data_IF_691366571525
#
_entry.id   IF_691366571525
#
_cell.length_a   1.000
_cell.length_b   1.000
_cell.length_c   1.000
_cell.angle_alpha   90.00
_cell.angle_beta   90.00
_cell.angle_gamma   90.00
#
_symmetry.space_group_name_H-M   'P 1'
#
loop_
_entity.id
_entity.type
_entity.pdbx_description
1 polymer ?
#
# COMPACT_ATOMS: atom_id res chain seq x y z
N UNK A 1 16.80 19.07 -2.87
CA UNK A 1 15.76 17.88 -2.19
C UNK A 1 16.92 16.27 -2.20
N UNK A 2 16.80 15.79 -0.89
CA UNK A 2 17.33 14.33 -1.07
C UNK A 2 16.43 13.72 -0.72
N UNK A 3 16.62 12.24 -1.40
CA UNK A 3 16.02 10.96 -1.39
C UNK A 3 16.48 9.94 -0.83
N UNK A 4 15.49 9.59 0.40
CA UNK A 4 15.46 8.23 0.92
C UNK A 4 14.97 7.44 0.26
N UNK A 5 14.76 5.96 0.46
CA UNK A 5 13.97 5.08 -0.11
C UNK A 5 14.08 3.46 0.40
N UNK A 6 13.44 2.79 0.78
CA UNK A 6 13.30 1.59 1.79
C UNK A 6 12.08 0.12 0.49
N UNK A 7 13.21 -0.71 -0.42
CA UNK A 7 12.39 -1.58 -0.34
C UNK A 7 12.77 -3.15 0.44
N UNK A 8 11.88 -3.80 1.22
CA UNK A 8 11.78 -5.06 1.86
C UNK A 8 10.73 -5.82 1.78
N UNK A 9 11.49 -7.39 1.36
CA UNK A 9 10.50 -8.39 0.86
C UNK A 9 9.69 -9.00 2.57
N UNK A 10 9.06 -9.25 2.77
CA UNK A 10 8.59 -9.60 4.12
C UNK A 10 8.76 -10.89 4.13
N UNK A 11 7.68 -11.60 4.86
CA UNK A 11 7.62 -13.50 4.68
C UNK A 11 6.55 -14.05 3.69
N UNK A 12 5.69 -13.19 2.54
CA UNK A 12 5.44 -13.80 1.45
C UNK A 12 6.57 -14.72 0.55
N UNK A 13 5.84 -15.49 -0.67
CA UNK A 13 6.78 -16.13 -1.44
C UNK A 13 7.20 -15.25 -2.29
N UNK A 14 6.85 -14.23 -2.28
CA UNK A 14 7.45 -12.93 -3.16
C UNK A 14 7.37 -11.31 -3.10
N UNK A 15 7.79 -10.66 -3.27
CA UNK A 15 8.13 -9.28 -2.68
C UNK A 15 6.70 -8.68 -3.52
N UNK A 16 5.42 -8.41 -3.24
CA UNK A 16 4.57 -7.83 -4.14
C UNK A 16 4.54 -6.01 -4.25
N UNK A 17 4.80 -5.74 -3.40
CA UNK A 17 5.53 -4.24 -3.29
C UNK A 17 6.05 -3.86 -4.67
N UNK A 18 6.11 -2.21 -5.25
CA UNK A 18 6.61 -2.14 -6.04
C UNK A 18 7.12 -0.71 -5.72
N UNK A 19 8.14 -0.23 -6.01
CA UNK A 19 8.86 1.03 -5.85
C UNK A 19 9.23 1.94 -6.89
N UNK A 20 8.57 3.06 -7.31
CA UNK A 20 8.97 3.62 -8.04
C UNK A 20 9.84 5.04 -7.96
N UNK A 21 10.59 5.21 -8.46
CA UNK A 21 11.70 6.64 -8.37
C UNK A 21 12.26 6.82 -9.67
N UNK A 22 12.05 7.91 -10.49
CA UNK A 22 12.06 7.97 -11.54
C UNK A 22 12.18 9.59 -12.14
N UNK A 23 13.33 10.34 -12.17
CA UNK A 23 13.20 11.92 -12.81
C UNK A 23 12.94 12.80 -11.07
N UNK A 24 11.72 13.51 -11.25
CA UNK A 24 10.52 14.12 -10.12
C UNK A 24 9.73 13.00 -9.90
N UNK A 25 9.15 11.80 -10.35
CA UNK A 25 8.11 11.11 -10.19
C UNK A 25 8.72 9.77 -8.90
N UNK A 26 7.86 9.85 -8.40
CA UNK A 26 8.11 8.90 -6.69
C UNK A 26 6.75 7.93 -6.79
N UNK A 27 6.80 6.66 -6.19
CA UNK A 27 5.33 5.92 -5.98
C UNK A 27 5.75 4.56 -5.12
N UNK A 28 4.83 4.64 -4.42
CA UNK A 28 4.63 2.91 -3.93
C UNK A 28 3.77 2.19 -4.53
N UNK A 29 3.72 1.09 -4.46
CA UNK A 29 2.49 0.26 -5.06
C UNK A 29 2.33 -0.69 -4.18
N UNK A 30 1.51 -1.10 -3.58
CA UNK A 30 1.34 -2.54 -2.61
C UNK A 30 0.26 -3.71 -3.41
N UNK A 31 0.91 -4.53 -3.88
CA UNK A 31 0.40 -5.55 -4.59
C UNK A 31 -0.50 -6.37 -3.46
N UNK A 32 -1.74 -6.95 -3.77
CA UNK A 32 -2.61 -7.70 -3.22
C UNK A 32 -2.36 -9.12 -2.91
N UNK A 33 -1.79 -9.77 -2.23
CA UNK A 33 -1.67 -11.39 -2.26
C UNK A 33 -3.49 -11.61 -3.00
N UNK A 34 -2.74 -12.88 -3.75
CA UNK A 34 -4.14 -13.65 -4.59
C UNK A 34 -4.98 -14.86 -3.39
N UNK A 35 -6.04 -14.62 -3.49
CA UNK A 35 -6.61 -15.42 -2.97
C UNK A 35 -6.34 -17.17 -3.10
N UNK A 36 -6.27 -17.46 -4.44
CA UNK A 36 -5.86 -18.79 -5.21
C UNK A 36 -4.62 -18.72 -5.21
N UNK A 37 -4.53 -19.79 -4.98
CA UNK A 37 -2.51 -20.56 -5.71
C UNK A 37 -2.02 -19.98 -6.85
N UNK A 38 -3.00 -19.28 -7.81
CA UNK A 38 -2.21 -18.99 -9.10
C UNK A 38 -1.20 -18.34 -9.59
N UNK A 39 -0.38 -19.02 -9.76
CA UNK A 39 0.77 -18.06 -10.13
C UNK A 39 1.18 -17.87 -12.05
N UNK A 40 2.04 -17.13 -12.55
CA UNK A 40 1.98 -16.62 -13.99
C UNK A 40 3.48 -16.98 -14.04
N UNK A 41 3.98 -16.67 -15.39
CA UNK A 41 5.30 -16.51 -15.86
C UNK A 41 6.29 -16.06 -14.63
N UNK A 42 7.08 -16.95 -14.49
CA UNK A 42 8.09 -17.17 -13.54
C UNK A 42 8.22 -17.05 -12.28
N UNK A 43 6.71 -17.31 -12.00
CA UNK A 43 6.18 -17.79 -10.40
C UNK A 43 5.71 -16.40 -9.94
N UNK A 44 5.35 -15.78 -10.60
CA UNK A 44 4.97 -14.47 -10.58
C UNK A 44 3.28 -14.47 -10.22
N UNK A 45 2.88 -13.47 -8.83
CA UNK A 45 1.49 -13.69 -8.55
C UNK A 45 0.76 -12.40 -9.28
N UNK A 46 -0.25 -12.38 -9.07
CA UNK A 46 -1.54 -11.15 -9.23
C UNK A 46 -0.99 -10.09 -8.88
N UNK A 47 -0.67 -9.88 -7.23
CA UNK A 47 -0.52 -8.91 -6.50
C UNK A 47 1.04 -8.44 -7.20
N UNK A 48 1.68 -9.13 -7.22
CA UNK A 48 3.19 -8.45 -7.71
C UNK A 48 2.79 -8.02 -9.12
N UNK A 49 2.34 -8.48 -10.52
CA UNK A 49 1.80 -8.29 -11.65
C UNK A 49 0.83 -7.21 -11.66
N UNK A 50 0.33 -6.81 -10.81
CA UNK A 50 -0.10 -5.31 -10.51
C UNK A 50 -0.07 -4.56 -10.36
N UNK A 51 1.01 -4.34 -9.12
CA UNK A 51 1.80 -3.18 -8.34
C UNK A 51 2.69 -3.07 -9.56
N UNK A 52 3.53 -4.06 -10.26
CA UNK A 52 4.71 -3.50 -11.27
C UNK A 52 3.98 -2.91 -12.44
N UNK A 53 2.70 -3.79 -12.83
CA UNK A 53 2.13 -2.55 -14.04
C UNK A 53 1.48 -1.40 -13.84
N UNK A 54 0.98 -1.39 -12.52
CA UNK A 54 1.14 0.23 -12.18
C UNK A 54 1.91 1.28 -12.07
N UNK A 55 2.45 0.48 -11.31
CA UNK A 55 4.65 1.46 -11.41
C UNK A 55 5.19 1.89 -12.80
N UNK A 56 4.89 1.06 -13.53
CA UNK A 56 6.12 1.32 -15.06
C UNK A 56 4.84 2.14 -15.85
N UNK A 57 3.44 1.97 -15.54
CA UNK A 57 2.51 3.01 -16.37
C UNK A 57 2.73 4.72 -16.15
N UNK A 58 2.99 4.55 -14.35
CA UNK A 58 3.00 5.76 -13.56
C UNK A 58 4.59 6.01 -14.28
N UNK A 59 5.81 5.47 -14.51
CA UNK A 59 7.00 5.83 -15.24
C UNK A 59 7.22 6.55 -15.81
N UNK A 60 6.27 6.26 -17.06
CA UNK A 60 6.19 6.65 -18.40
C UNK A 60 6.11 8.34 -18.26
N UNK A 61 5.42 8.89 -16.99
CA UNK A 61 5.04 10.23 -16.46
C UNK A 61 4.84 10.98 -17.60
N UNK A 62 3.69 10.57 -18.43
CA UNK A 62 3.15 11.66 -19.50
C UNK A 62 1.90 11.64 -19.43
N UNK A 63 1.14 12.95 -19.58
CA UNK A 63 -0.19 13.29 -18.96
C UNK A 63 -0.21 13.73 -17.25
N UNK A 64 -1.40 14.30 -17.05
CA UNK A 64 -1.75 14.44 -16.21
C UNK A 64 -1.80 12.66 -14.69
N UNK A 65 -1.98 13.13 -13.59
CA UNK A 65 -2.17 12.09 -12.77
C UNK A 65 -3.07 11.09 -12.63
N UNK A 66 -4.29 11.68 -13.40
CA UNK A 66 -5.63 10.86 -13.51
C UNK A 66 -5.31 10.13 -14.62
N UNK A 67 -4.68 10.38 -15.40
CA UNK A 67 -4.30 10.03 -17.07
C UNK A 67 -3.85 8.64 -16.91
N UNK A 68 -2.32 8.97 -16.07
CA UNK A 68 -1.83 7.76 -15.91
C UNK A 68 -2.32 6.50 -14.68
N UNK A 69 -3.24 7.37 -13.97
CA UNK A 69 -4.18 6.08 -13.00
C UNK A 69 -5.19 5.51 -13.93
N UNK A 70 -5.69 5.87 -14.97
CA UNK A 70 -6.74 5.70 -16.06
C UNK A 70 -6.00 4.31 -16.42
N UNK A 71 -4.63 4.88 -17.42
CA UNK A 71 -3.70 4.04 -18.00
C UNK A 71 -3.45 3.01 -17.52
N UNK A 72 -3.07 3.02 -16.05
CA UNK A 72 -2.59 1.69 -15.13
C UNK A 72 -3.75 0.71 -15.04
N UNK A 73 -4.28 0.94 -14.58
CA UNK A 73 -5.90 0.40 -14.22
C UNK A 73 -6.05 -0.60 -15.96
N UNK A 74 -6.43 0.44 -16.87
CA UNK A 74 -6.66 -0.59 -18.17
C UNK A 74 -5.56 -1.62 -18.28
N UNK A 75 -4.03 -0.78 -18.44
CA UNK A 75 -3.27 -2.17 -18.76
C UNK A 75 -3.59 -3.29 -17.69
N UNK A 76 -3.36 -3.25 -16.05
CA UNK A 76 -3.74 -4.53 -15.11
C UNK A 76 -4.83 -5.77 -16.57
N UNK A 77 -6.02 -4.57 -16.36
CA UNK A 77 -7.16 -5.47 -17.03
C UNK A 77 -6.79 -6.07 -18.46
N UNK A 78 -6.46 -5.55 -19.41
CA UNK A 78 -5.95 -6.01 -20.42
C UNK A 78 -4.60 -6.82 -20.27
N UNK A 79 -3.57 -6.93 -19.26
CA UNK A 79 -2.65 -8.39 -19.15
C UNK A 79 -3.55 -9.27 -17.85
N UNK A 80 -4.47 -9.38 -17.51
CA UNK A 80 -4.95 -9.87 -17.12
C UNK A 80 -6.35 -11.23 -17.87
N UNK A 81 -6.98 -10.39 -18.79
CA UNK A 81 -7.67 -11.03 -20.40
C UNK A 81 -6.55 -11.82 -21.03
N UNK A 82 -5.21 -11.39 -21.23
CA UNK A 82 -4.44 -12.04 -21.79
C UNK A 82 -3.85 -13.45 -20.76
N UNK A 83 -4.10 -13.67 -20.07
CA UNK A 83 -3.22 -14.38 -18.82
C UNK A 83 -4.99 -14.94 -18.83
N UNK A 84 -6.09 -14.88 -19.07
CA UNK A 84 -7.37 -15.67 -18.95
C UNK A 84 -7.85 -15.53 -17.47
N UNK A 85 -7.21 -14.90 -16.92
CA UNK A 85 -7.79 -14.50 -15.62
C UNK A 85 -9.47 -14.43 -15.92
N UNK A 86 -10.08 -14.69 -15.15
CA UNK A 86 -11.49 -14.28 -14.79
C UNK A 86 -12.26 -13.23 -14.17
N UNK A 87 -12.72 -12.25 -15.53
CA UNK A 87 -13.10 -11.02 -15.18
C UNK A 87 -14.01 -10.41 -14.30
N UNK A 88 -14.77 -11.37 -14.43
CA UNK A 88 -16.43 -11.01 -13.74
C UNK A 88 -15.67 -11.99 -12.35
N UNK A 89 -14.50 -12.62 -12.21
CA UNK A 89 -14.96 -13.12 -10.24
C UNK A 89 -13.96 -12.29 -10.33
N UNK A 90 -14.69 -11.25 -8.95
CA UNK A 90 -13.51 -10.25 -7.61
C UNK A 90 -12.44 -10.55 -6.95
N UNK A 91 -13.12 -12.07 -7.21
CA UNK A 91 -11.65 -13.28 -6.16
C UNK A 91 -10.57 -13.16 -6.68
N UNK A 92 -10.68 -13.52 -8.56
CA UNK A 92 -9.44 -13.82 -9.14
C UNK A 92 -8.80 -12.12 -9.51
N UNK A 93 -9.48 -11.15 -9.53
CA UNK A 93 -9.09 -10.27 -10.14
C UNK A 93 -7.27 -10.07 -9.08
N UNK A 94 -6.69 -9.35 -9.99
CA UNK A 94 -5.43 -8.60 -9.49
C UNK A 94 -5.71 -7.24 -8.97
N UNK A 95 -4.90 -7.05 -7.78
CA UNK A 95 -5.30 -5.79 -7.49
C UNK A 95 -4.07 -5.07 -6.97
N UNK A 96 -3.74 -3.73 -7.14
CA UNK A 96 -2.69 -3.01 -6.21
C UNK A 96 -3.68 -1.51 -5.81
N UNK A 97 -2.95 -1.04 -4.42
CA UNK A 97 -3.31 0.01 -3.44
C UNK A 97 -1.94 1.05 -4.17
N UNK A 98 -2.24 2.29 -4.84
CA UNK A 98 -1.00 3.06 -4.89
C UNK A 98 -1.03 4.54 -4.00
N UNK A 99 0.05 4.73 -4.34
CA UNK A 99 0.81 6.37 -3.62
C UNK A 99 1.70 6.92 -4.38
N UNK A 100 1.19 7.73 -5.01
CA UNK A 100 2.40 8.57 -5.95
C UNK A 100 2.53 10.03 -5.90
N UNK A 101 3.19 10.91 -6.37
CA UNK A 101 3.53 12.25 -6.32
C UNK A 101 4.64 12.28 -7.32
N UNK A 102 4.33 13.54 -8.34
CA UNK A 102 5.38 14.22 -8.99
C UNK A 102 5.82 15.45 -8.52
N UNK A 103 6.77 16.04 -8.44
CA UNK A 103 7.32 17.45 -7.43
C UNK A 103 7.94 18.02 -9.21
N UNK A 104 7.25 19.69 -8.84
CA UNK A 104 7.95 20.70 -9.50
C UNK A 104 8.11 21.78 -9.15
N UNK A 105 9.29 22.32 -8.63
CA UNK A 105 9.58 23.12 -7.65
C UNK A 105 8.80 22.82 -5.94
N UNK A 106 8.02 24.01 -5.87
CA UNK A 106 7.18 24.01 -4.73
C UNK A 106 6.06 23.23 -4.77
N UNK A 107 5.55 22.31 -5.88
CA UNK A 107 4.23 21.78 -6.00
C UNK A 107 4.65 20.67 -6.19
N UNK A 108 3.70 19.74 -5.42
CA UNK A 108 3.17 18.52 -5.89
C UNK A 108 2.20 18.10 -6.37
N UNK A 109 2.52 17.15 -7.09
CA UNK A 109 0.83 16.70 -8.19
C UNK A 109 1.23 15.19 -7.12
N UNK A 110 -0.33 14.79 -7.03
CA UNK A 110 -0.34 13.40 -6.40
C UNK A 110 -1.60 12.89 -6.93
N UNK A 111 -1.44 11.56 -6.86
CA UNK A 111 -2.84 10.61 -6.67
C UNK A 111 -2.48 9.15 -6.09
N UNK A 112 -3.94 8.51 -5.53
CA UNK A 112 -3.80 7.96 -4.11
C UNK A 112 -4.85 7.06 -4.57
N UNK A 113 -4.80 5.73 -4.21
CA UNK A 113 -6.18 4.72 -4.54
C UNK A 113 -5.44 3.80 -3.45
N UNK A 114 -6.42 3.22 -2.76
CA UNK A 114 -6.34 2.04 -1.60
C UNK A 114 -5.39 2.86 0.09
N UNK A 115 -4.92 2.32 0.38
CA UNK A 115 -3.97 2.26 1.38
C UNK A 115 -2.81 2.62 1.59
N UNK A 116 -2.02 2.32 0.91
CA UNK A 116 -1.06 3.67 -0.09
C UNK A 116 -0.90 4.66 1.35
N UNK A 117 -0.24 5.30 1.72
CA UNK A 117 -0.26 6.33 2.22
C UNK A 117 0.87 7.41 1.43
N UNK A 118 0.85 8.59 1.58
CA UNK A 118 0.88 10.04 1.67
C UNK A 118 1.12 11.33 3.00
N UNK A 119 2.07 11.28 3.24
CA UNK A 119 2.28 12.16 4.76
C UNK A 119 3.24 13.19 4.18
N UNK A 120 2.45 14.12 4.07
CA UNK A 120 3.29 15.89 4.39
C UNK A 120 3.96 16.00 6.13
N UNK A 121 5.67 16.76 6.33
CA UNK A 121 6.13 16.41 7.35
C UNK A 121 6.42 17.85 7.33
N UNK A 122 6.00 18.49 8.30
CA UNK A 122 6.16 20.03 8.38
C UNK A 122 7.73 20.76 9.59
N UNK A 123 7.94 21.43 8.42
CA UNK A 123 9.35 22.34 10.15
C UNK A 123 8.91 22.53 10.82
N UNK A 124 7.58 22.58 11.39
CA UNK A 124 7.54 22.51 13.07
C UNK A 124 7.62 21.21 13.89
N UNK A 125 6.60 20.20 12.88
CA UNK A 125 7.05 18.80 13.77
C UNK A 125 5.75 18.48 13.19
N UNK A 126 4.82 19.40 12.78
CA UNK A 126 3.14 18.80 12.51
C UNK A 126 3.39 18.07 11.51
N UNK A 127 2.20 17.25 10.99
CA UNK A 127 2.30 16.10 9.97
C UNK A 127 0.54 16.30 9.89
N UNK A 128 0.31 16.22 8.09
CA UNK A 128 -0.44 15.71 7.34
C UNK A 128 -1.12 14.64 6.29
N UNK A 129 -1.54 13.53 6.47
CA UNK A 129 -2.37 13.09 5.32
C UNK A 129 -2.72 13.93 3.98
N UNK A 130 -2.12 13.57 2.98
CA UNK A 130 -2.78 14.29 1.64
C UNK A 130 -4.10 13.67 1.40
N UNK A 131 -4.17 12.42 1.62
CA UNK A 131 -5.94 11.96 2.14
C UNK A 131 -6.00 10.93 2.74
N UNK A 132 -7.75 11.14 3.55
CA UNK A 132 -7.85 9.66 4.08
C UNK A 132 -8.32 8.54 3.15
N UNK A 133 -7.40 7.70 3.80
CA UNK A 133 -7.49 6.73 3.13
C UNK A 133 -8.52 4.91 4.23
N UNK A 134 -9.55 4.67 3.50
CA UNK A 134 -10.13 3.82 4.05
C UNK A 134 -9.42 2.39 4.71
N UNK A 135 -9.69 2.01 6.17
CA UNK A 135 -9.40 0.57 6.23
C UNK A 135 -10.10 -0.58 6.31
N UNK A 136 -9.85 -0.81 5.20
CA UNK A 136 -10.48 -2.33 4.53
C UNK A 136 -10.22 -3.43 5.71
N UNK A 137 -9.58 -3.65 5.85
CA UNK A 137 -8.51 -4.61 6.77
C UNK A 137 -9.30 -4.57 8.35
N UNK A 138 -9.39 -3.47 8.71
CA UNK A 138 -10.18 -3.79 10.24
C UNK A 138 -11.28 -4.60 10.60
N UNK A 139 -12.49 -4.79 9.92
CA UNK A 139 -13.35 -5.62 9.56
C UNK A 139 -12.31 -7.48 10.48
N UNK A 140 -11.91 -7.61 9.03
CA UNK A 140 -11.29 -8.86 9.14
C UNK A 140 -10.01 -8.96 10.63
N UNK A 141 -8.98 -8.09 10.44
CA UNK A 141 -8.48 -7.75 12.13
C UNK A 141 -9.30 -7.69 13.05
N UNK A 142 -10.34 -7.39 13.60
CA UNK A 142 -11.30 -7.13 14.09
C UNK A 142 -11.63 -8.80 14.41
N UNK A 143 -12.00 -9.23 13.93
CA UNK A 143 -12.43 -10.75 13.79
C UNK A 143 -10.94 -11.16 14.56
N UNK A 144 -9.89 -10.98 13.76
CA UNK A 144 -8.66 -12.18 14.17
C UNK A 144 -8.01 -11.80 15.52
N UNK A 145 -8.75 -10.14 16.32
CA UNK A 145 -8.44 -10.24 17.60
C UNK A 145 -8.78 -11.29 18.58
N UNK A 146 -9.96 -11.12 18.09
CA UNK A 146 -11.19 -12.15 18.96
C UNK A 146 -10.77 -13.42 19.05
N UNK A 147 -10.45 -14.24 17.89
CA UNK A 147 -11.03 -15.80 17.61
C UNK A 147 -9.39 -16.09 17.02
N UNK A 148 -8.13 -15.30 17.41
CA UNK A 148 -6.67 -15.76 16.68
C UNK A 148 -6.52 -15.99 17.77
N UNK A 149 -6.30 -16.07 18.98
CA UNK A 149 -5.97 -16.52 20.47
C UNK A 149 -6.61 -18.25 20.56
N UNK A 150 -7.29 -18.50 20.13
CA UNK A 150 -8.22 -19.81 20.04
C UNK A 150 -7.94 -20.57 18.73
N UNK A 151 -6.88 -20.60 17.63
CA UNK A 151 -6.67 -21.39 16.59
C UNK A 151 -4.95 -21.10 16.74
N UNK A 152 -4.49 -22.39 16.05
CA UNK A 152 -3.15 -22.32 15.68
C UNK A 152 -3.46 -21.92 14.43
N UNK A 153 -4.24 -22.06 13.09
CA UNK A 153 -4.14 -22.18 12.06
C UNK A 153 -3.71 -19.87 11.89
N UNK A 154 -3.24 -19.92 10.46
CA UNK A 154 -2.40 -18.58 10.21
C UNK A 154 -3.82 -18.04 9.61
N UNK A 155 -4.02 -16.50 10.06
CA UNK A 155 -5.54 -15.61 9.65
C UNK A 155 -5.57 -15.65 8.23
N UNK A 156 -5.31 -16.10 7.45
CA UNK A 156 -5.40 -16.26 5.90
C UNK A 156 -6.11 -17.37 5.75
N UNK A 157 -5.70 -18.27 6.21
CA UNK A 157 -6.87 -20.03 7.05
C UNK A 157 -7.90 -19.79 7.41
N UNK A 158 -7.72 -19.44 9.30
CA UNK A 158 -8.79 -19.35 9.54
C UNK A 158 -9.95 -18.02 9.28
N UNK A 159 -9.76 -17.34 8.47
CA UNK A 159 -10.58 -16.07 8.15
C UNK A 159 -10.60 -16.08 6.33
N UNK A 160 -10.35 -16.99 5.97
CA UNK A 160 -10.48 -17.01 4.09
C UNK A 160 -11.56 -16.76 4.06
N UNK A 161 -12.68 -17.14 3.87
CA UNK A 161 -14.19 -16.67 3.86
C UNK A 161 -14.35 -14.82 4.07
N UNK A 162 -14.11 -14.60 5.41
CA UNK A 162 -14.01 -13.29 5.43
C UNK A 162 -12.99 -12.34 4.60
N UNK A 163 -11.91 -12.92 4.14
CA UNK A 163 -11.23 -11.82 3.48
C UNK A 163 -11.54 -12.19 1.99
N UNK A 164 -12.12 -12.95 1.39
CA UNK A 164 -12.76 -13.24 0.03
C UNK A 164 -14.59 -12.36 -0.08
N UNK A 165 -14.81 -11.82 1.35
CA UNK A 165 -15.97 -10.92 1.63
C UNK A 165 -15.49 -10.08 1.52
N UNK A 166 -14.43 -9.04 1.87
CA UNK A 166 -13.94 -8.09 1.86
C UNK A 166 -13.58 -7.50 0.32
N UNK A 167 -12.54 -8.73 0.18
CA UNK A 167 -12.09 -8.96 -1.73
C UNK A 167 -13.41 -8.52 -2.64
N UNK A 168 -14.39 -9.06 -2.33
CA UNK A 168 -15.94 -8.82 -3.18
C UNK A 168 -16.28 -7.43 -3.58
N UNK A 169 -15.22 -6.78 -1.79
CA UNK A 169 -15.99 -5.02 -2.06
C UNK A 169 -15.08 -4.15 -2.49
N UNK A 170 -13.72 -4.86 -2.98
CA UNK A 170 -13.59 -3.46 -4.64
C UNK A 170 -14.08 -2.87 -5.02
N UNK A 171 -13.71 -1.81 -5.48
CA UNK A 171 -14.53 -0.78 -6.07
C UNK A 171 -15.85 -0.35 -6.10
N UNK A 172 -16.81 -1.22 -4.79
CA UNK A 172 -17.35 -0.73 -4.30
C UNK A 172 -18.04 -0.11 -3.05
N UNK A 173 -16.34 -0.40 -1.86
CA UNK A 173 -16.45 0.51 -0.63
C UNK A 173 -15.40 0.93 -0.24
N UNK A 174 -14.24 0.38 -1.12
CA UNK A 174 -12.98 0.58 -0.92
C UNK A 174 -12.44 1.00 -2.74
N UNK A 175 -11.22 1.64 -2.61
CA UNK A 175 -10.55 1.44 -4.48
C UNK A 175 -9.48 0.57 -4.59
N UNK A 176 -9.03 0.07 -5.46
CA UNK A 176 -7.88 -0.80 -5.86
C UNK A 176 -7.70 -0.77 -7.68
N UNK A 177 -6.51 -0.66 -7.35
CA UNK A 177 -6.20 -1.25 -9.43
C UNK A 177 -7.09 -2.26 -9.52
N UNK A 178 -7.50 -2.81 -10.19
CA UNK A 178 -7.69 -3.84 -10.56
C UNK A 178 -8.53 -4.31 -12.20
N UNK A 179 -8.43 -3.41 -12.89
CA UNK A 179 -9.40 -3.21 -13.90
C UNK A 179 -10.42 -2.91 -13.83
N UNK A 180 -11.29 -2.84 -13.12
CA UNK A 180 -12.66 -2.38 -13.39
C UNK A 180 -12.41 -1.08 -13.17
N UNK A 181 -13.60 -0.31 -14.21
CA UNK A 181 -13.63 1.06 -14.72
C UNK A 181 -14.39 1.87 -13.43
N UNK A 182 -14.81 0.96 -12.24
CA UNK A 182 -15.14 1.91 -11.32
C UNK A 182 -13.80 2.10 -10.22
N UNK A 183 -12.63 1.36 -10.65
CA UNK A 183 -11.86 2.06 -9.71
C UNK A 183 -11.34 3.49 -9.89
N UNK A 184 -11.60 3.83 -10.49
CA UNK A 184 -11.46 6.08 -10.86
C UNK A 184 -12.12 6.75 -10.03
N UNK A 185 -13.24 5.97 -9.69
CA UNK A 185 -14.27 6.78 -8.76
C UNK A 185 -13.60 7.13 -7.12
N UNK A 186 -12.74 5.99 -7.53
CA UNK A 186 -11.91 5.88 -5.74
C UNK A 186 -10.71 6.82 -5.89
N UNK A 187 -10.29 6.87 -7.00
CA UNK A 187 -9.16 7.61 -7.31
C UNK A 187 -9.24 9.15 -6.65
N UNK A 188 -8.49 9.56 -5.56
CA UNK A 188 -7.93 10.69 -5.08
C UNK A 188 -6.31 11.24 -5.58
N UNK A 189 -6.90 12.46 -6.35
CA UNK A 189 -5.48 12.82 -7.20
C UNK A 189 -5.61 14.47 -6.83
N UNK A 190 -4.70 15.88 -6.58
CA UNK A 190 -4.81 17.16 -6.58
C UNK A 190 -3.03 17.48 -6.67
N UNK A 191 -3.15 18.79 -6.42
CA UNK A 191 -2.08 19.60 -6.45
C UNK A 191 -2.00 20.15 -4.41
N UNK A 192 -0.62 19.93 -4.03
CA UNK A 192 -0.63 20.65 -3.19
C UNK A 192 0.81 21.75 -3.07
N UNK A 193 0.56 22.63 -2.22
CA UNK A 193 1.79 24.08 -2.27
C UNK A 193 3.01 22.97 -1.31
N UNK A 194 4.36 22.82 -1.47
CA UNK A 194 5.11 22.37 -0.43
C UNK A 194 5.57 23.72 0.92
N UNK A 195 4.96 24.71 0.35
CA UNK A 195 5.51 25.84 1.61
C UNK A 195 5.32 25.25 2.60
N UNK A 196 7.12 25.38 3.80
CA UNK A 196 7.04 25.10 4.76
C UNK A 196 7.13 23.30 4.95
N UNK A 197 6.77 22.43 4.30
CA UNK A 197 6.64 20.87 3.74
C UNK A 197 8.28 20.63 3.88
N UNK A 198 8.47 20.09 4.91
CA UNK A 198 10.19 19.58 5.50
C UNK A 198 10.33 18.11 4.78
N UNK A 199 9.31 17.14 4.74
CA UNK A 199 9.20 15.59 4.10
C UNK A 199 8.37 15.17 3.68
N UNK A 200 8.28 14.70 2.41
CA UNK A 200 7.26 14.62 1.87
C UNK A 200 7.29 12.50 1.79
N UNK A 201 6.53 11.39 2.88
CA UNK A 201 7.13 10.21 2.97
C UNK A 201 5.54 9.79 2.14
N UNK A 202 6.25 9.06 1.33
CA UNK A 202 4.90 7.55 0.54
C UNK A 202 5.78 6.40 1.21
N UNK A 203 4.42 5.70 1.49
CA UNK A 203 4.49 4.06 2.20
C UNK A 203 3.61 3.14 2.16
N UNK A 204 3.64 1.71 1.99
CA UNK A 204 2.56 0.83 2.11
C UNK A 204 2.72 0.20 3.54
N UNK A 205 1.50 -0.58 3.50
CA UNK A 205 0.90 -0.96 5.02
C UNK A 205 2.17 -2.08 5.22
N UNK A 206 2.72 -2.46 5.32
CA UNK A 206 3.93 -3.18 5.82
C UNK A 206 5.15 -1.71 6.64
N UNK A 207 4.94 -0.69 6.57
CA UNK A 207 6.15 0.16 7.20
C UNK A 207 4.58 0.70 8.26
N UNK A 208 3.63 0.38 8.91
CA UNK A 208 2.55 0.90 9.70
C UNK A 208 3.08 0.04 11.35
N UNK A 209 3.21 1.03 11.93
CA UNK A 209 3.52 0.72 13.39
C UNK A 209 2.32 -0.47 13.59
N UNK A 210 2.76 -1.55 14.11
CA UNK A 210 2.24 -2.96 14.55
C UNK A 210 0.46 -2.40 15.40
N UNK A 211 -0.40 -2.78 15.49
CA UNK A 211 -1.24 -2.34 16.93
C UNK A 211 -2.12 -3.39 17.44
N UNK A 212 -2.42 -3.21 19.00
CA UNK A 212 -2.63 -4.37 19.10
C UNK A 212 -4.17 -4.56 19.07
N UNK A 213 -4.79 -3.17 19.01
CA UNK A 213 -6.26 -2.95 19.50
C UNK A 213 -6.77 -2.34 17.93
N UNK A 214 -7.23 -3.43 16.82
CA UNK A 214 -7.92 -2.74 16.06
C UNK A 214 -8.79 -1.80 15.96
N UNK A 215 -9.21 -1.82 16.90
CA UNK A 215 -10.63 -0.65 16.90
C UNK A 215 -9.87 0.78 17.63
N UNK A 216 -8.59 0.90 17.74
CA UNK A 216 -8.00 2.27 18.24
C UNK A 216 -7.29 2.89 16.82
N UNK A 217 -7.47 4.19 16.93
CA UNK A 217 -6.86 5.21 16.04
C UNK A 217 -5.38 4.54 15.84
N UNK A 218 -4.22 4.48 14.76
CA UNK A 218 -3.02 4.27 14.89
C UNK A 218 -2.29 5.30 15.37
N UNK A 219 -1.57 5.81 16.27
CA UNK A 219 -0.76 6.75 16.56
C UNK A 219 0.64 7.45 15.85
N UNK A 220 0.02 7.73 14.64
CA UNK A 220 0.72 8.34 13.81
C UNK A 220 1.72 9.10 14.02
N UNK A 221 1.29 9.99 15.09
CA UNK A 221 2.61 10.84 15.82
C UNK A 221 3.89 9.60 16.20
N UNK A 222 3.79 8.93 16.61
CA UNK A 222 4.74 8.26 17.21
C UNK A 222 5.77 7.61 16.00
N UNK A 223 4.66 7.30 14.61
CA UNK A 223 5.93 6.93 13.83
C UNK A 223 6.47 8.49 13.44
N UNK A 224 5.59 8.91 12.77
CA UNK A 224 6.44 10.21 12.66
C UNK A 224 7.38 10.66 13.33
N UNK A 225 7.51 10.84 14.63
CA UNK A 225 8.81 11.22 15.53
C UNK A 225 9.70 10.12 15.33
N UNK A 226 9.70 8.65 15.41
CA UNK A 226 10.01 7.59 14.89
C UNK A 226 11.16 7.87 13.62
N UNK A 227 10.43 8.31 12.56
CA UNK A 227 10.67 8.75 11.44
C UNK A 227 11.96 9.54 11.78
N UNK A 228 11.29 10.92 12.22
CA UNK A 228 12.47 12.30 12.12
C UNK A 228 13.18 11.51 13.03
N UNK A 229 13.49 10.47 13.81
CA UNK A 229 14.65 10.66 14.87
C UNK A 229 15.77 9.75 13.87
N UNK A 230 15.18 8.52 13.24
CA UNK A 230 16.24 7.51 12.63
C UNK A 230 15.51 7.39 11.11
N UNK A 231 15.18 7.73 10.47
CA UNK A 231 14.77 7.38 8.99
C UNK A 231 14.12 6.35 8.74
N UNK A 232 14.16 5.93 7.55
CA UNK A 232 12.85 4.91 6.83
C UNK A 232 13.85 3.82 7.94
N UNK A 233 14.70 3.49 7.74
CA UNK A 233 16.06 2.47 8.18
C UNK A 233 15.43 2.19 9.27
N UNK A 234 15.25 3.63 10.28
CA UNK A 234 15.35 2.82 11.98
C UNK A 234 13.68 2.57 12.13
N UNK A 235 12.87 3.72 11.36
CA UNK A 235 11.10 3.02 11.52
C UNK A 235 10.90 1.51 11.10
N UNK A 236 11.56 1.22 10.10
CA UNK A 236 11.65 -0.01 10.31
C UNK A 236 11.68 -1.58 10.12
N UNK A 237 13.23 -0.89 11.64
CA UNK A 237 13.70 -1.80 12.09
C UNK A 237 12.91 -1.82 13.71
N UNK A 238 12.51 -0.82 13.97
CA UNK A 238 11.96 -0.42 15.28
C UNK A 238 9.86 -1.38 14.86
N UNK A 239 9.82 -1.31 13.92
CA UNK A 239 8.45 -2.30 13.59
C UNK A 239 8.89 -3.79 13.45
N UNK A 240 10.01 -4.11 12.79
CA UNK A 240 10.40 -5.26 12.91
C UNK A 240 10.90 -5.67 14.17
N UNK A 241 11.63 -5.13 15.00
CA UNK A 241 11.68 -5.33 16.40
C UNK A 241 9.70 -5.90 17.45
N UNK A 242 9.19 -5.13 17.09
CA UNK A 242 7.84 -5.10 17.56
C UNK A 242 7.09 -6.71 16.68
N UNK A 243 7.33 -6.52 15.55
CA UNK A 243 6.43 -8.12 15.16
C UNK A 243 7.22 -9.45 15.79
N UNK A 244 8.32 -9.47 15.55
CA UNK A 244 9.33 -10.70 16.53
C UNK A 244 8.99 -10.91 17.65
N UNK A 245 8.10 -9.97 17.97
CA UNK A 245 7.49 -10.67 19.34
C UNK A 245 5.72 -11.24 19.52
N UNK A 246 5.49 -11.10 18.39
CA UNK A 246 4.37 -11.76 17.96
C UNK A 246 4.39 -12.46 16.79
N UNK A 247 5.29 -13.37 15.96
CA UNK A 247 5.24 -14.31 14.95
C UNK A 247 3.66 -14.98 14.46
N UNK A 248 2.96 -15.21 15.25
CA UNK A 248 1.46 -15.98 15.21
C UNK A 248 0.58 -14.52 14.58
N UNK A 249 0.75 -13.43 14.58
CA UNK A 249 0.25 -11.89 14.24
C UNK A 249 -1.35 -11.82 15.19
N UNK A 250 -0.62 -12.47 16.64
CA UNK A 250 -2.32 -12.39 17.86
C UNK A 250 -2.03 -11.46 18.34
N UNK A 251 -1.00 -10.85 19.13
CA UNK A 251 -1.13 -9.50 19.93
C UNK A 251 -1.28 -8.44 18.87
N UNK A 252 -0.33 -8.33 17.71
CA UNK A 252 -0.55 -7.19 17.14
C UNK A 252 -1.35 -7.89 15.87
N UNK A 253 -2.61 -7.73 15.75
CA UNK A 253 -3.51 -8.21 14.41
C UNK A 253 -2.81 -7.80 12.73
N UNK A 254 -2.70 -8.77 12.17
CA UNK A 254 -2.02 -8.66 10.72
C UNK A 254 -1.99 -9.99 10.08
N UNK A 255 -1.80 -9.78 8.81
CA UNK A 255 -1.97 -11.02 8.22
C UNK A 255 -0.41 -11.76 7.64
N UNK A 256 0.20 -11.18 7.72
CA UNK A 256 1.74 -12.04 7.60
C UNK A 256 2.19 -11.20 8.83
N UNK A 257 3.45 -12.69 9.37
CA UNK A 257 4.46 -11.93 10.70
C UNK A 257 5.40 -10.43 10.06
N UNK A 258 5.91 -10.58 8.74
CA UNK A 258 6.18 -9.66 8.20
C UNK A 258 5.29 -9.36 6.72
N UNK A 259 4.79 -8.02 6.53
CA UNK A 259 4.72 -7.53 5.35
C UNK A 259 5.74 -6.84 4.45
N UNK A 260 5.56 -7.12 3.05
CA UNK A 260 6.19 -6.50 2.20
C UNK A 260 6.42 -4.98 2.67
N UNK A 261 7.52 -4.00 2.60
CA UNK A 261 7.88 -2.55 2.53
C UNK A 261 8.36 -1.91 0.95
N UNK A 262 7.41 -0.78 1.02
CA UNK A 262 7.93 -0.08 0.41
C UNK A 262 7.70 1.25 0.51
N UNK A 263 9.03 1.87 0.70
CA UNK A 263 8.54 3.05 1.20
C UNK A 263 9.35 4.51 0.26
N UNK A 264 9.41 5.89 0.39
CA UNK A 264 10.06 6.98 0.06
C UNK A 264 9.64 7.79 0.93
N UNK A 265 11.03 8.56 1.04
CA UNK A 265 11.21 9.62 2.07
C UNK A 265 12.00 10.96 1.47
N UNK A 266 11.01 12.22 0.69
CA UNK A 266 11.97 13.03 -0.03
C UNK A 266 12.26 14.20 0.96
N UNK A 267 13.08 14.56 0.97
CA UNK A 267 13.35 16.00 1.93
C UNK A 267 13.44 16.97 0.81
N UNK A 268 12.68 17.95 1.34
CA UNK A 268 12.38 19.43 0.48
C UNK A 268 13.34 20.67 0.54
N UNK A 269 14.20 20.02 2.01
CA UNK A 269 15.42 20.92 1.88
C UNK A 269 16.56 21.13 1.29
#
# INVERSE_FOLDING_TARGET
MQVESLIEHGTGALNEDYLLMEGNMFGVFDGATSLSPQTYENGQTGGFLASSIAGEEFRKNHGTMEELARRANMVIREEMAQRNVDLDNKQDLWSTSAAVVRIHGDVMEWAQIGDCRIVCVYENGEFDFVCQCPDQDFETLSIWKDVGPSTDEPIGVALHEQIAKVRCRMNLDYGVFNGEPEAIDFLQSGKLDLSGVRNVLLFTDGLLLPNENPWEERDFGEQVDLFRESGLKGLRDHIRSIEATDLGCRLYPRFKTHDDIAAVAINMC
#
